data_IF_589867149466
#
_entry.id   IF_589867149466
#
_cell.length_a   1.000
_cell.length_b   1.000
_cell.length_c   1.000
_cell.angle_alpha   90.00
_cell.angle_beta   90.00
_cell.angle_gamma   90.00
#
_symmetry.space_group_name_H-M   'P 1'
#
loop_
_entity.id
_entity.type
_entity.pdbx_description
1 polymer ?
#
# COMPACT_ATOMS: atom_id res chain seq x y z
N UNK A 1 4.44 -22.85 6.65
CA UNK A 1 5.25 -21.29 6.14
C UNK A 1 5.98 -21.01 7.64
N UNK A 2 5.03 -20.39 9.10
CA UNK A 2 5.47 -20.08 9.78
C UNK A 2 6.01 -20.66 10.52
N UNK A 3 5.75 -22.18 11.01
CA UNK A 3 6.73 -22.61 11.56
C UNK A 3 8.14 -23.30 11.19
N UNK A 4 8.30 -22.89 9.93
CA UNK A 4 9.90 -22.99 9.16
C UNK A 4 10.76 -21.96 9.40
N UNK A 5 9.94 -20.38 9.51
CA UNK A 5 10.24 -19.17 9.88
C UNK A 5 10.72 -19.20 11.14
N UNK A 6 10.42 -19.32 12.13
CA UNK A 6 10.45 -19.53 13.15
C UNK A 6 11.62 -20.23 13.94
N UNK A 7 11.91 -21.62 13.16
CA UNK A 7 12.82 -22.13 12.91
C UNK A 7 14.25 -21.38 12.73
N UNK A 8 14.36 -20.77 11.52
CA UNK A 8 15.15 -20.04 10.99
C UNK A 8 15.55 -19.08 11.68
N UNK A 9 14.39 -18.10 12.58
CA UNK A 9 14.32 -16.56 13.55
C UNK A 9 15.24 -17.20 14.40
N UNK A 10 14.80 -18.39 15.63
CA UNK A 10 15.83 -19.00 16.51
C UNK A 10 17.54 -19.17 16.07
N UNK A 11 17.33 -19.79 14.71
CA UNK A 11 19.02 -20.15 14.51
C UNK A 11 19.61 -18.78 14.32
N UNK A 12 19.32 -17.84 13.86
CA UNK A 12 19.99 -16.31 13.57
C UNK A 12 19.41 -15.52 14.65
N UNK A 13 19.01 -15.79 16.05
CA UNK A 13 18.57 -14.72 16.69
C UNK A 13 17.82 -14.00 16.87
N UNK A 14 16.75 -13.91 16.02
CA UNK A 14 15.98 -12.99 15.91
C UNK A 14 15.07 -12.55 17.03
N UNK A 15 14.65 -11.27 16.90
CA UNK A 15 13.33 -11.32 18.49
C UNK A 15 12.38 -12.05 18.22
N UNK A 16 10.88 -11.42 18.53
CA UNK A 16 9.59 -11.76 18.18
C UNK A 16 9.49 -11.97 16.80
N UNK A 17 9.06 -13.50 16.53
CA UNK A 17 7.84 -13.34 15.58
C UNK A 17 6.38 -13.30 15.06
N UNK A 18 6.01 -12.25 14.63
CA UNK A 18 4.44 -11.31 14.66
C UNK A 18 3.98 -11.99 13.38
N UNK A 19 2.66 -12.70 12.96
CA UNK A 19 2.36 -12.83 11.72
C UNK A 19 0.68 -11.79 12.01
N UNK A 20 0.36 -11.19 10.94
CA UNK A 20 -1.03 -10.73 10.93
C UNK A 20 -1.57 -11.16 9.70
N UNK A 21 -3.06 -11.14 10.03
CA UNK A 21 -3.73 -11.43 8.76
C UNK A 21 -4.93 -10.45 8.68
N UNK A 22 -5.80 -10.35 7.23
CA UNK A 22 -6.78 -8.91 7.48
C UNK A 22 -6.20 -8.35 7.07
N UNK A 23 -4.96 -8.40 5.85
CA UNK A 23 -4.58 -7.06 5.31
C UNK A 23 -4.54 -7.24 4.00
N UNK A 24 -4.30 -6.26 3.41
CA UNK A 24 -4.67 -5.91 1.57
C UNK A 24 -3.67 -5.19 1.35
N UNK A 25 -2.84 -5.25 0.16
CA UNK A 25 -2.13 -4.49 -0.34
C UNK A 25 -2.62 -3.75 -1.72
N UNK A 26 -2.66 -2.02 -1.22
CA UNK A 26 -3.32 -1.23 -2.43
C UNK A 26 -2.09 -0.32 -3.03
N UNK A 27 -2.06 -0.31 -4.57
CA UNK A 27 -1.13 0.01 -5.31
C UNK A 27 -1.00 0.90 -6.08
N UNK A 28 -0.78 2.27 -6.49
CA UNK A 28 -0.53 3.11 -7.27
C UNK A 28 0.32 2.93 -8.18
N UNK A 29 0.13 3.11 -9.27
CA UNK A 29 1.39 2.31 -10.19
C UNK A 29 1.29 3.53 -11.87
N UNK A 30 2.30 3.98 -11.92
CA UNK A 30 2.56 5.12 -13.21
C UNK A 30 4.36 5.21 -13.56
N UNK A 31 4.52 5.26 -15.14
CA UNK A 31 5.32 5.11 -15.59
C UNK A 31 5.78 6.79 -14.94
N UNK A 32 4.85 7.77 -14.95
CA UNK A 32 5.52 8.96 -14.78
C UNK A 32 5.46 9.66 -13.64
N UNK A 33 6.01 8.32 -12.69
CA UNK A 33 6.19 8.46 -10.79
C UNK A 33 7.30 9.06 -10.70
N UNK A 34 8.53 8.13 -11.63
CA UNK A 34 9.66 8.96 -11.27
C UNK A 34 10.24 10.52 -11.63
N UNK A 35 9.41 10.90 -12.49
CA UNK A 35 9.91 12.58 -12.89
C UNK A 35 8.70 13.51 -12.01
N UNK A 36 7.59 13.28 -11.92
CA UNK A 36 6.47 14.17 -11.43
C UNK A 36 6.86 13.77 -9.75
N UNK A 37 7.29 14.58 -8.72
CA UNK A 37 7.02 14.69 -7.27
C UNK A 37 5.34 14.83 -7.33
N UNK A 38 4.62 14.23 -6.05
CA UNK A 38 3.56 14.79 -5.32
C UNK A 38 2.61 13.06 -5.62
N UNK A 39 2.93 12.10 -6.31
CA UNK A 39 2.12 10.50 -6.48
C UNK A 39 1.90 10.81 -4.47
N UNK A 40 3.32 10.24 -4.15
CA UNK A 40 3.17 9.51 -2.19
C UNK A 40 2.21 10.26 -1.78
N UNK A 41 2.55 12.29 -1.65
CA UNK A 41 1.77 12.62 -0.75
C UNK A 41 0.39 12.46 -1.28
N UNK A 42 0.00 12.81 -2.56
CA UNK A 42 -1.50 12.73 -2.94
C UNK A 42 -2.44 11.81 -2.16
N UNK A 43 -1.54 9.95 -2.98
CA UNK A 43 -2.03 8.75 -2.03
C UNK A 43 -1.98 8.64 -0.80
N UNK A 44 -0.99 9.22 -0.11
CA UNK A 44 -1.16 9.22 2.10
C UNK A 44 -2.84 10.79 2.04
N UNK A 45 -2.51 11.34 1.33
CA UNK A 45 -3.78 12.31 1.78
C UNK A 45 -5.28 11.67 1.58
N UNK A 46 -5.18 11.14 0.50
CA UNK A 46 -6.48 10.74 -0.12
C UNK A 46 -6.74 9.28 0.92
N UNK A 47 -5.83 8.70 1.54
CA UNK A 47 -6.42 7.81 2.13
C UNK A 47 -6.29 8.16 3.48
N UNK A 48 -5.95 9.24 3.95
CA UNK A 48 -6.19 10.25 5.43
C UNK A 48 -7.55 10.64 5.21
N UNK A 49 -7.89 11.00 3.95
CA UNK A 49 -9.05 11.52 4.43
C UNK A 49 -10.37 10.79 3.79
N UNK A 50 -10.05 9.55 3.57
CA UNK A 50 -10.87 8.51 4.05
C UNK A 50 -10.90 7.87 5.04
N UNK A 51 -9.98 8.24 6.43
CA UNK A 51 -9.95 7.48 7.44
C UNK A 51 -9.61 5.66 7.19
N UNK A 52 -8.27 5.72 5.84
CA UNK A 52 -7.83 4.38 6.26
C UNK A 52 -6.40 4.49 6.67
N UNK A 53 -6.44 3.70 7.67
CA UNK A 53 -4.81 3.51 7.97
C UNK A 53 -3.90 2.39 7.30
N UNK A 54 -2.74 3.39 6.96
CA UNK A 54 -1.42 2.72 6.57
C UNK A 54 -0.76 1.81 7.27
N UNK A 55 -0.70 0.55 7.35
CA UNK A 55 0.52 -0.18 8.68
C UNK A 55 1.62 -0.17 7.74
N UNK A 56 1.68 -0.03 6.65
CA UNK A 56 3.27 -0.47 5.72
C UNK A 56 3.46 0.29 4.32
N UNK A 57 4.36 0.84 4.24
CA UNK A 57 4.44 1.67 2.78
C UNK A 57 5.74 0.95 2.21
N UNK A 58 5.87 0.44 0.87
CA UNK A 58 6.31 0.52 -0.30
C UNK A 58 6.42 0.58 -1.23
N UNK A 59 7.91 0.72 -1.69
CA UNK A 59 7.98 1.89 -3.13
C UNK A 59 9.56 1.00 -3.75
N UNK A 60 8.61 1.46 -5.29
CA UNK A 60 9.51 1.45 -6.50
C UNK A 60 9.18 2.50 -7.58
N UNK A 61 10.27 2.62 -8.71
CA UNK A 61 10.18 3.71 -9.16
C UNK A 61 8.92 4.29 -9.56
N UNK A 62 8.60 3.25 -9.99
CA UNK A 62 7.23 3.37 -10.75
C UNK A 62 5.98 2.88 -9.78
N UNK A 63 5.57 2.46 -8.36
CA UNK A 63 4.66 1.92 -7.90
C UNK A 63 5.28 1.92 -6.24
N UNK A 64 3.63 3.00 -5.80
CA UNK A 64 3.89 3.01 -4.15
C UNK A 64 2.45 2.01 -3.57
N UNK A 65 3.03 1.16 -2.98
CA UNK A 65 2.07 0.14 -1.93
C UNK A 65 2.01 0.15 -0.95
N UNK A 66 0.57 0.47 -0.64
CA UNK A 66 0.50 0.70 0.84
C UNK A 66 -0.57 -0.67 1.33
N UNK A 67 0.46 -1.01 2.72
CA UNK A 67 -0.28 -2.68 3.06
C UNK A 67 -1.70 -1.53 4.62
N UNK A 68 -2.69 -2.46 4.19
CA UNK A 68 -4.02 -1.54 5.22
C UNK A 68 -5.26 -2.65 5.15
N UNK A 69 -5.90 -2.56 6.36
CA UNK A 69 -6.70 -3.50 6.87
C UNK A 69 -7.04 -4.32 5.50
N UNK A 70 -7.80 -5.13 5.15
CA UNK A 70 -8.49 -5.81 4.10
C UNK A 70 -9.84 -5.42 4.02
N UNK A 71 -11.00 -5.12 5.17
CA UNK A 71 -12.16 -4.74 5.66
C UNK A 71 -12.23 -3.35 4.54
N UNK A 72 -11.05 -2.18 4.35
CA UNK A 72 -11.23 -1.10 3.87
C UNK A 72 -9.83 -0.91 2.19
N UNK A 73 -10.08 -2.39 1.87
CA UNK A 73 -9.50 -2.22 0.34
C UNK A 73 -10.51 -2.13 -0.23
N UNK A 74 -11.88 -2.24 -0.73
CA UNK A 74 -12.95 -1.70 -1.84
C UNK A 74 -12.33 -0.33 -1.76
N UNK A 75 -12.88 0.43 -0.05
CA UNK A 75 -12.84 1.92 -0.37
C UNK A 75 -11.47 2.89 -0.41
N UNK A 76 -10.57 1.73 -0.39
CA UNK A 76 -9.37 2.71 -0.50
C UNK A 76 -9.22 2.50 -1.66
N UNK A 77 -9.33 1.60 -2.77
CA UNK A 77 -9.13 1.41 -4.03
C UNK A 77 -10.49 2.39 -4.80
N UNK A 78 -11.47 2.79 -4.40
CA UNK A 78 -12.33 3.38 -4.81
C UNK A 78 -11.84 5.22 -4.52
N UNK A 79 -11.45 5.65 -3.41
CA UNK A 79 -10.64 6.50 -3.31
C UNK A 79 -9.61 7.26 -3.45
N UNK A 80 -8.62 6.18 -4.17
CA UNK A 80 -7.77 6.33 -4.95
C UNK A 80 -8.03 6.52 -6.29
N UNK A 81 -8.95 5.75 -6.80
CA UNK A 81 -9.49 6.10 -8.43
C UNK A 81 -10.18 7.66 -8.27
N UNK A 82 -10.90 8.42 -7.51
CA UNK A 82 -11.63 9.35 -7.49
C UNK A 82 -10.27 10.64 -7.74
N UNK A 83 -9.08 10.74 -5.86
CA UNK A 83 -8.27 11.40 -5.96
C UNK A 83 -6.87 11.09 -7.12
N UNK A 84 -7.22 10.28 -7.86
CA UNK A 84 -5.94 10.27 -9.09
C UNK A 84 -6.83 10.79 -10.68
N UNK A 85 -8.27 11.10 -10.67
CA UNK A 85 -9.11 11.07 -11.49
C UNK A 85 -9.38 10.42 -12.51
N UNK A 86 -9.16 9.24 -11.80
CA UNK A 86 -9.04 7.82 -13.23
C UNK A 86 -10.31 7.57 -13.62
N UNK A 87 -11.83 7.90 -12.67
CA UNK A 87 -12.69 7.77 -13.22
C UNK A 87 -13.53 8.48 -14.35
N UNK A 88 -12.11 10.22 -15.16
CA UNK A 88 -13.00 11.07 -15.98
C UNK A 88 -12.32 10.29 -17.47
N UNK A 89 -13.13 10.36 -18.29
CA UNK A 89 -12.66 9.93 -19.34
C UNK A 89 -11.74 10.76 -20.16
N UNK A 90 -10.55 9.95 -20.25
CA UNK A 90 -9.02 10.61 -20.05
C UNK A 90 -9.00 11.57 -21.83
N UNK A 91 -8.55 12.75 -21.83
CA UNK A 91 -8.18 13.71 -23.13
C UNK A 91 -7.81 12.58 -24.45
N UNK A 92 -9.38 13.16 -25.28
CA UNK A 92 -9.14 12.74 -27.10
C UNK A 92 -8.00 12.71 -27.63
#
# INVERSE_FOLDING_TARGET
ALAKVGETAKEIGSGALISEAGLAAVSVVGSGMQHTPGYASRMFRVLADGNVNIDMITTSEIRISCIIREEQAEEAVRLLHRGFQLDEPGPE
#
